data_IF_533644898936
#
_entry.id   IF_533644898936
#
_cell.length_a   1.000
_cell.length_b   1.000
_cell.length_c   1.000
_cell.angle_alpha   90.00
_cell.angle_beta   90.00
_cell.angle_gamma   90.00
#
_symmetry.space_group_name_H-M   'P 1'
#
loop_
_entity.id
_entity.type
_entity.pdbx_description
1 polymer ?
#
# COMPACT_ATOMS: atom_id res chain seq x y z
N UNK A 1 -31.32 -5.96 40.77
CA UNK A 1 -30.50 -5.20 39.91
C UNK A 1 -31.22 -5.39 38.34
N UNK A 2 -32.02 -4.08 37.60
CA UNK A 2 -32.99 -4.12 36.72
C UNK A 2 -32.19 -5.01 35.47
N UNK A 3 -33.47 -5.37 34.95
CA UNK A 3 -32.76 -6.26 33.81
C UNK A 3 -32.56 -5.22 32.02
N UNK A 4 -31.59 -5.55 31.33
CA UNK A 4 -31.65 -4.28 30.34
C UNK A 4 -32.66 -3.90 29.36
N UNK A 5 -32.63 -2.44 29.34
CA UNK A 5 -33.69 -2.41 28.76
C UNK A 5 -33.41 -2.84 27.08
N UNK A 6 -34.02 -4.03 26.34
CA UNK A 6 -34.24 -4.35 24.60
C UNK A 6 -34.35 -2.91 23.94
N UNK A 7 -33.45 -2.88 22.98
CA UNK A 7 -33.11 -1.76 22.12
C UNK A 7 -34.22 -2.65 20.85
N UNK A 8 -34.74 -2.06 20.30
CA UNK A 8 -35.64 -2.29 18.80
C UNK A 8 -34.80 -2.26 17.62
N UNK A 9 -34.49 -3.76 17.03
CA UNK A 9 -33.78 -3.30 16.10
C UNK A 9 -34.62 -2.83 14.66
N UNK A 10 -34.16 -1.94 14.85
CA UNK A 10 -34.87 -0.94 13.54
C UNK A 10 -33.58 -0.10 12.94
N UNK A 11 -33.82 0.39 11.54
CA UNK A 11 -33.16 1.19 10.71
C UNK A 11 -32.70 2.41 11.50
N UNK A 12 -34.19 3.40 12.03
CA UNK A 12 -34.22 4.20 12.59
C UNK A 12 -32.85 4.43 13.87
N UNK A 13 -33.27 3.48 14.76
CA UNK A 13 -32.05 2.98 15.94
C UNK A 13 -30.69 2.48 15.54
N UNK A 14 -30.62 2.15 14.30
CA UNK A 14 -29.35 2.24 13.79
C UNK A 14 -28.29 3.42 13.36
N UNK A 15 -29.44 4.01 12.65
CA UNK A 15 -29.14 5.33 11.94
C UNK A 15 -28.58 6.48 12.98
N UNK A 16 -29.57 6.40 14.00
CA UNK A 16 -29.29 7.51 15.10
C UNK A 16 -28.31 6.93 15.95
N UNK A 17 -28.13 5.61 16.07
CA UNK A 17 -26.83 5.11 16.90
C UNK A 17 -27.07 4.79 18.28
N UNK A 18 -28.24 4.56 18.86
CA UNK A 18 -28.68 3.78 19.28
C UNK A 18 -28.91 2.08 19.53
N UNK A 19 -28.73 1.83 18.46
CA UNK A 19 -27.98 0.58 18.19
C UNK A 19 -26.73 0.69 17.87
N UNK A 20 -25.72 -0.07 18.34
CA UNK A 20 -24.63 -0.45 17.99
C UNK A 20 -23.42 0.48 18.30
N UNK A 21 -23.76 2.00 18.77
CA UNK A 21 -22.64 3.02 19.24
C UNK A 21 -21.97 2.60 20.68
N UNK A 22 -22.76 1.98 21.55
CA UNK A 22 -22.29 1.66 22.92
C UNK A 22 -21.18 0.86 22.73
N UNK A 23 -20.17 1.62 23.64
CA UNK A 23 -18.66 1.27 23.94
C UNK A 23 -18.63 -0.35 24.61
N UNK A 24 -19.57 -0.54 25.32
CA UNK A 24 -20.18 -1.61 26.09
C UNK A 24 -20.18 -3.09 25.55
N UNK A 25 -20.09 -2.90 24.23
CA UNK A 25 -20.07 -3.65 23.25
C UNK A 25 -19.63 -3.92 22.25
N UNK A 26 -18.37 -2.92 22.29
CA UNK A 26 -17.00 -2.88 21.30
C UNK A 26 -16.09 -3.82 21.99
N UNK A 27 -15.49 -4.14 21.22
CA UNK A 27 -14.48 -5.65 21.86
C UNK A 27 -13.23 -5.23 20.22
N UNK A 28 -12.14 -5.54 20.89
CA UNK A 28 -10.60 -5.19 20.32
C UNK A 28 -10.90 -6.60 19.02
N UNK A 29 -10.56 -6.62 17.84
CA UNK A 29 -10.41 -6.97 16.91
C UNK A 29 -9.36 -8.40 17.21
N UNK A 30 -9.17 -9.42 17.19
CA UNK A 30 -8.13 -10.76 17.44
C UNK A 30 -7.01 -9.97 16.32
N UNK A 31 -5.42 -10.16 16.86
CA UNK A 31 -4.40 -10.35 16.20
C UNK A 31 -4.42 -10.31 14.49
N UNK A 32 -5.01 -11.85 14.38
CA UNK A 32 -5.01 -13.15 13.62
C UNK A 32 -5.99 -11.33 12.11
N UNK A 33 -6.61 -11.02 12.49
CA UNK A 33 -7.82 -10.31 11.66
C UNK A 33 -6.56 -9.56 10.70
N UNK A 34 -5.51 -9.03 11.70
CA UNK A 34 -4.58 -7.81 10.78
C UNK A 34 -3.97 -8.39 9.72
N UNK A 35 -3.89 -9.62 9.90
CA UNK A 35 -2.91 -10.35 9.48
C UNK A 35 -4.02 -10.61 7.98
N UNK A 36 -4.67 -11.32 8.65
CA UNK A 36 -6.03 -11.65 7.48
C UNK A 36 -6.17 -10.38 6.27
N UNK A 37 -6.45 -9.13 6.66
CA UNK A 37 -6.50 -7.96 5.66
C UNK A 37 -5.24 -7.81 5.38
N UNK A 38 -4.04 -7.48 6.10
CA UNK A 38 -3.28 -7.40 5.12
C UNK A 38 -2.64 -8.31 3.70
N UNK A 39 -2.81 -9.68 4.54
CA UNK A 39 -2.92 -10.74 3.14
C UNK A 39 -3.55 -10.65 2.42
N UNK A 40 -5.28 -10.35 2.61
CA UNK A 40 -6.28 -9.98 0.84
C UNK A 40 -6.10 -8.92 0.44
N UNK A 41 -5.22 -8.22 1.03
CA UNK A 41 -4.30 -6.88 0.31
C UNK A 41 -3.12 -6.95 -0.19
N UNK A 42 -1.97 -7.49 -0.14
CA UNK A 42 -0.77 -8.22 -0.86
C UNK A 42 0.14 -7.49 0.15
N UNK A 43 -0.17 -7.07 1.43
CA UNK A 43 0.36 -6.09 1.68
C UNK A 43 1.59 -6.96 3.16
N UNK A 44 2.33 -6.64 2.82
CA UNK A 44 3.38 -7.03 3.75
C UNK A 44 3.85 -6.19 4.90
N UNK A 45 4.11 -6.13 6.01
CA UNK A 45 4.31 -5.30 7.26
C UNK A 45 6.37 -5.33 7.04
N UNK A 46 6.85 -4.70 6.99
CA UNK A 46 8.58 -4.28 7.02
C UNK A 46 8.79 -3.41 7.99
N UNK A 47 9.90 -3.66 8.59
CA UNK A 47 10.83 -2.62 9.34
C UNK A 47 11.97 -1.90 8.86
N UNK A 48 11.39 -0.81 8.34
CA UNK A 48 12.62 0.51 7.68
C UNK A 48 13.26 1.60 8.53
N UNK A 49 14.26 1.86 7.95
CA UNK A 49 14.78 3.34 9.43
C UNK A 49 14.45 4.37 8.29
N UNK A 50 14.34 5.25 8.24
CA UNK A 50 13.73 6.83 8.00
C UNK A 50 14.46 8.15 8.53
N UNK A 51 14.80 8.86 8.03
CA UNK A 51 15.31 10.24 8.70
C UNK A 51 13.95 10.52 9.39
N UNK A 52 13.71 11.57 11.11
CA UNK A 52 12.88 12.12 11.26
C UNK A 52 12.51 13.07 10.33
N UNK A 53 12.82 14.06 10.04
CA UNK A 53 12.85 15.15 8.81
C UNK A 53 11.68 14.49 7.82
N UNK A 54 11.79 13.53 7.23
CA UNK A 54 11.60 12.75 6.41
C UNK A 54 10.02 12.40 6.41
N UNK A 55 10.39 11.72 7.84
CA UNK A 55 8.73 10.65 8.26
C UNK A 55 7.54 12.37 8.34
N UNK A 56 8.43 13.24 9.62
CA UNK A 56 7.72 14.55 9.53
C UNK A 56 7.08 15.12 8.45
N UNK A 57 7.77 15.29 7.07
CA UNK A 57 7.66 15.67 5.97
C UNK A 57 6.38 15.02 5.53
N UNK A 58 6.46 13.78 5.68
CA UNK A 58 5.17 12.70 4.38
C UNK A 58 3.85 13.20 5.65
N UNK A 59 3.86 13.07 6.80
CA UNK A 59 3.04 13.97 7.82
C UNK A 59 2.10 14.58 7.45
N UNK A 60 3.44 15.92 7.01
CA UNK A 60 2.68 17.26 6.64
C UNK A 60 2.04 17.11 5.31
N UNK A 61 2.04 16.47 4.03
CA UNK A 61 1.96 16.21 2.79
C UNK A 61 0.28 15.65 3.01
N UNK A 62 0.47 14.47 4.10
CA UNK A 62 -0.54 13.56 4.07
C UNK A 62 -1.92 14.41 4.78
N UNK A 63 -1.53 15.24 5.58
CA UNK A 63 -2.38 16.00 6.13
C UNK A 63 -2.92 17.21 5.09
N UNK A 64 -2.17 17.67 4.30
CA UNK A 64 -2.60 18.02 3.55
C UNK A 64 -3.80 17.56 2.25
N UNK A 65 -3.41 16.77 1.83
CA UNK A 65 -3.69 15.51 0.82
C UNK A 65 -5.14 14.95 1.44
N UNK A 66 -5.19 15.14 2.84
CA UNK A 66 -6.16 14.27 3.48
C UNK A 66 -6.11 12.54 3.28
N UNK A 67 -5.29 11.95 3.43
CA UNK A 67 -4.66 10.91 3.32
C UNK A 67 -4.04 10.75 4.67
N UNK A 68 -3.92 9.06 5.07
CA UNK A 68 -3.28 8.48 6.14
C UNK A 68 -1.68 8.71 5.49
N UNK A 69 -0.73 9.10 6.53
CA UNK A 69 0.48 8.44 6.39
C UNK A 69 1.00 7.51 5.78
N UNK A 70 1.06 6.19 6.22
CA UNK A 70 0.81 4.87 5.54
C UNK A 70 0.28 4.80 4.26
N UNK A 71 -0.57 5.14 3.90
CA UNK A 71 -1.15 5.16 2.49
C UNK A 71 -0.67 6.27 1.55
N UNK A 72 0.00 7.17 2.09
CA UNK A 72 0.80 8.30 1.01
C UNK A 72 2.21 7.46 0.76
N UNK A 73 2.84 7.00 1.52
CA UNK A 73 4.12 6.41 2.13
C UNK A 73 4.12 5.40 0.77
N UNK A 74 3.14 4.31 0.76
CA UNK A 74 3.27 3.17 0.06
C UNK A 74 2.96 3.92 -1.55
N UNK A 75 2.38 4.75 -1.97
CA UNK A 75 2.29 5.50 -3.20
C UNK A 75 3.64 5.94 -3.28
N UNK A 76 4.27 6.71 -2.78
CA UNK A 76 5.37 7.17 -2.64
C UNK A 76 6.34 6.21 -3.31
N UNK A 77 6.85 5.51 -2.66
CA UNK A 77 7.70 4.41 -3.12
C UNK A 77 7.10 3.34 -4.36
N UNK A 78 5.81 3.43 -4.42
CA UNK A 78 5.13 2.56 -5.53
C UNK A 78 5.25 3.28 -6.58
N UNK A 79 5.34 4.75 -7.07
CA UNK A 79 5.59 5.83 -7.67
C UNK A 79 7.09 5.85 -8.60
N UNK A 80 8.27 5.94 -7.51
CA UNK A 80 9.41 5.96 -7.16
C UNK A 80 9.92 4.40 -8.30
N UNK A 81 9.45 3.34 -7.39
CA UNK A 81 9.64 2.05 -8.16
C UNK A 81 9.24 1.62 -9.98
N UNK A 82 8.04 2.36 -10.42
CA UNK A 82 7.64 2.11 -11.39
C UNK A 82 7.84 3.66 -12.57
N UNK A 83 8.96 4.60 -12.11
CA UNK A 83 9.49 5.37 -12.78
C UNK A 83 11.06 4.62 -12.86
N UNK A 84 11.62 4.44 -12.03
CA UNK A 84 12.48 3.27 -12.39
C UNK A 84 13.04 2.81 -13.26
N UNK A 85 11.94 1.66 -13.25
CA UNK A 85 11.69 -0.02 -14.23
C UNK A 85 11.70 1.13 -15.38
N UNK A 86 10.78 1.84 -15.76
CA UNK A 86 10.59 2.74 -16.65
C UNK A 86 11.95 3.04 -17.40
N UNK A 87 12.71 3.71 -16.35
CA UNK A 87 14.02 4.71 -16.50
C UNK A 87 14.68 3.46 -17.32
N UNK A 88 14.70 2.16 -16.72
CA UNK A 88 15.99 1.26 -16.77
C UNK A 88 15.09 0.29 -18.50
N UNK A 89 14.22 -0.07 -18.63
CA UNK A 89 13.63 -0.68 -19.77
C UNK A 89 14.14 0.48 -21.16
N UNK A 90 13.63 1.70 -20.69
CA UNK A 90 14.25 2.70 -22.08
C UNK A 90 15.46 2.51 -22.37
N UNK A 91 16.63 2.60 -21.26
CA UNK A 91 18.24 2.16 -21.41
C UNK A 91 18.06 1.14 -22.13
N UNK A 92 17.82 -0.11 -21.51
CA UNK A 92 18.37 -1.61 -22.52
C UNK A 92 17.63 -0.99 -23.46
N UNK A 93 16.78 -0.75 -24.56
CA UNK A 93 16.04 -0.79 -25.40
C UNK A 93 17.15 0.13 -26.68
N UNK A 94 17.32 1.32 -26.14
CA UNK A 94 18.60 1.92 -26.56
C UNK A 94 19.90 1.71 -26.78
N UNK A 95 20.23 0.69 -25.37
CA UNK A 95 21.51 -0.70 -25.51
C UNK A 95 21.47 -1.18 -26.67
N UNK A 96 20.10 -1.82 -26.93
CA UNK A 96 20.21 -3.05 -28.01
C UNK A 96 20.06 -2.47 -29.65
N UNK A 97 19.57 -1.50 -29.55
CA UNK A 97 19.20 -0.93 -30.74
C UNK A 97 20.99 -0.52 -31.74
N UNK A 98 21.59 0.14 -30.49
CA UNK A 98 23.21 0.27 -30.59
C UNK A 98 23.73 -0.58 -31.17
N UNK A 99 23.44 -2.03 -30.45
CA UNK A 99 24.24 -3.27 -30.25
C UNK A 99 24.03 -3.74 -31.84
N UNK A 100 23.09 -3.93 -32.04
CA UNK A 100 22.41 -4.15 -33.82
C UNK A 100 23.57 -3.40 -34.74
N UNK A 101 24.15 -2.73 -34.53
CA UNK A 101 24.91 -1.84 -35.02
C UNK A 101 26.32 -2.12 -35.54
N UNK A 102 26.57 -3.22 -34.05
CA UNK A 102 28.37 -2.93 -34.32
C UNK A 102 28.18 -4.42 -33.53
N UNK A 103 29.03 -5.37 -34.29
CA UNK A 103 29.33 -6.58 -33.97
C UNK A 103 30.19 -7.05 -33.24
N UNK A 104 30.22 -7.21 -32.08
CA UNK A 104 31.35 -8.10 -31.19
C UNK A 104 30.98 -8.07 -29.34
N UNK A 105 30.51 -8.96 -28.72
CA UNK A 105 30.99 -9.13 -27.14
C UNK A 105 29.63 -9.06 -26.18
N UNK A 106 29.36 -10.54 -26.46
CA UNK A 106 28.40 -11.03 -25.41
C UNK A 106 28.47 -10.51 -23.93
N UNK A 107 27.75 -10.02 -23.44
CA UNK A 107 27.55 -9.65 -22.02
C UNK A 107 25.87 -9.46 -21.74
N UNK A 108 25.39 -10.52 -22.07
CA UNK A 108 23.91 -11.08 -21.92
C UNK A 108 23.64 -10.65 -20.43
N UNK A 109 23.35 -9.59 -20.08
CA UNK A 109 22.57 -9.53 -18.31
C UNK A 109 20.91 -10.18 -18.90
N UNK A 110 20.50 -11.12 -18.64
CA UNK A 110 19.43 -11.93 -18.76
C UNK A 110 18.69 -11.39 -18.06
N UNK A 111 17.79 -9.89 -18.06
CA UNK A 111 17.18 -9.63 -16.99
C UNK A 111 15.51 -10.23 -17.68
N UNK A 112 14.61 -11.35 -17.37
CA UNK A 112 13.82 -11.85 -17.80
C UNK A 112 12.40 -11.01 -18.23
N UNK A 113 12.22 -10.63 -18.74
CA UNK A 113 11.28 -9.67 -18.85
C UNK A 113 9.71 -9.88 -17.73
N UNK A 114 9.63 -11.48 -17.74
CA UNK A 114 9.02 -11.72 -17.25
C UNK A 114 9.02 -10.97 -15.87
N UNK A 115 9.44 -10.67 -15.03
CA UNK A 115 9.50 -10.34 -13.69
C UNK A 115 9.60 -9.01 -13.57
N UNK A 116 9.63 -7.87 -14.84
CA UNK A 116 8.61 -6.68 -15.05
C UNK A 116 7.50 -6.53 -14.89
N UNK A 117 7.01 -7.72 -15.22
CA UNK A 117 5.10 -7.33 -15.43
C UNK A 117 4.35 -7.49 -15.35
N UNK A 118 4.70 -7.94 -14.06
CA UNK A 118 3.87 -8.28 -12.61
C UNK A 118 2.92 -7.11 -11.68
N UNK A 119 3.99 -5.74 -12.29
CA UNK A 119 3.50 -4.44 -11.84
C UNK A 119 2.79 -3.45 -12.37
N UNK A 120 2.45 -3.66 -13.83
CA UNK A 120 1.46 -2.89 -14.27
C UNK A 120 0.45 -3.24 -14.80
N UNK A 121 -0.43 -3.91 -14.30
CA UNK A 121 -1.73 -4.29 -14.16
C UNK A 121 -2.65 -3.78 -13.08
#
# INVERSE_FOLDING_TARGET
MNAPKKIKGSVENWENGTLGRDARYAKRAPPELEQQIDEAQGLQAISIRLDRDLIETFKQIARIHNVGYQPLMREALRRFADAEIKVILAAVANASDRNGQHGGGKHSVEVKLDDLQRHVA
#
